data_IF_419484634414
#
_entry.id   IF_419484634414
#
_cell.length_a   1.000
_cell.length_b   1.000
_cell.length_c   1.000
_cell.angle_alpha   90.00
_cell.angle_beta   90.00
_cell.angle_gamma   90.00
#
_symmetry.space_group_name_H-M   'P 1'
#
loop_
_entity.id
_entity.type
_entity.pdbx_description
1 polymer ?
#
# COMPACT_ATOMS: atom_id res chain seq x y z
N UNK A 1 11.09 12.30 19.98
CA UNK A 1 9.89 12.68 20.68
C UNK A 1 8.80 11.53 19.69
N UNK A 2 7.59 10.61 19.67
CA UNK A 2 6.95 9.80 18.92
C UNK A 2 5.66 10.24 18.81
N UNK A 3 5.53 10.72 17.53
CA UNK A 3 4.13 11.01 16.84
C UNK A 3 3.17 9.94 16.48
N UNK A 4 2.17 9.93 16.24
CA UNK A 4 1.11 8.92 15.35
C UNK A 4 1.11 9.79 13.77
N UNK A 5 1.07 8.92 12.82
CA UNK A 5 0.69 9.27 11.64
C UNK A 5 -0.19 8.19 11.45
N UNK A 6 -2.05 8.62 10.84
CA UNK A 6 -2.73 7.86 9.92
C UNK A 6 -2.63 8.02 8.50
N UNK A 7 -2.16 7.08 7.78
CA UNK A 7 -2.21 7.06 6.40
C UNK A 7 -3.70 6.84 5.97
N UNK A 8 -3.80 7.26 5.25
CA UNK A 8 -5.24 6.91 4.50
C UNK A 8 -4.78 6.63 2.51
N UNK A 9 -5.02 5.61 2.23
CA UNK A 9 -4.88 4.98 0.43
C UNK A 9 -5.99 4.65 -0.06
N UNK A 10 -6.06 5.84 -1.10
CA UNK A 10 -6.98 5.19 -2.05
C UNK A 10 -6.54 4.51 -3.35
N UNK A 11 -6.76 3.17 -3.51
CA UNK A 11 -6.21 2.63 -5.10
C UNK A 11 -8.06 3.02 -5.79
N UNK A 12 -7.30 3.21 -7.23
CA UNK A 12 -8.18 2.91 -8.13
C UNK A 12 -7.90 2.70 -9.30
N UNK A 13 -8.52 2.22 -10.73
CA UNK A 13 -8.23 1.65 -12.19
C UNK A 13 -7.78 0.41 -11.29
N UNK A 14 -8.69 -0.10 -11.19
CA UNK A 14 -8.40 -1.49 -10.14
C UNK A 14 -8.08 -2.99 -11.61
N UNK A 15 -7.36 -4.24 -11.16
CA UNK A 15 -6.73 -5.14 -12.65
C UNK A 15 -7.84 -5.84 -13.14
N UNK A 16 -8.96 -5.73 -12.11
CA UNK A 16 -10.17 -6.67 -12.23
C UNK A 16 -10.16 -7.90 -11.28
N UNK A 17 -11.15 -9.01 -11.51
CA UNK A 17 -10.85 -9.88 -10.30
C UNK A 17 -10.70 -11.52 -11.20
N UNK A 18 -10.36 -11.03 -12.29
CA UNK A 18 -9.05 -11.96 -13.58
C UNK A 18 -8.55 -10.76 -14.10
N UNK A 19 -6.86 -11.47 -14.04
CA UNK A 19 -5.93 -10.84 -15.03
C UNK A 19 -4.55 -11.79 -14.77
N UNK A 20 -3.82 -11.25 -15.87
CA UNK A 20 -2.97 -11.92 -16.73
C UNK A 20 -3.21 -12.62 -17.63
N UNK A 21 -1.85 -13.21 -18.57
CA UNK A 21 -2.71 -13.65 -19.91
C UNK A 21 -3.66 -14.79 -19.79
N UNK A 22 -4.57 -14.71 -20.41
CA UNK A 22 -5.79 -16.01 -20.77
C UNK A 22 -6.11 -16.30 -18.98
N UNK A 23 -6.85 -14.86 -18.04
CA UNK A 23 -6.99 -14.94 -16.68
C UNK A 23 -5.82 -16.16 -15.93
N UNK A 24 -4.54 -16.19 -15.81
CA UNK A 24 -4.15 -17.35 -15.14
C UNK A 24 -4.35 -16.65 -13.68
N UNK A 25 -4.66 -15.89 -12.77
CA UNK A 25 -5.20 -15.51 -11.51
C UNK A 25 -6.63 -14.73 -12.31
N UNK A 26 -7.38 -15.64 -10.83
CA UNK A 26 -8.84 -15.35 -10.50
C UNK A 26 -9.21 -14.76 -9.04
N UNK A 27 -10.51 -14.50 -9.01
CA UNK A 27 -10.40 -14.01 -7.35
C UNK A 27 -9.64 -13.11 -6.86
N UNK A 28 -8.98 -11.82 -8.11
CA UNK A 28 -7.90 -11.31 -7.58
C UNK A 28 -8.58 -10.21 -6.18
N UNK A 29 -7.54 -10.55 -5.43
CA UNK A 29 -7.84 -9.29 -3.78
C UNK A 29 -6.50 -8.30 -3.93
N UNK A 30 -7.21 -7.19 -3.37
CA UNK A 30 -5.67 -6.44 -3.41
C UNK A 30 -5.96 -6.17 -1.37
N UNK A 31 -4.67 -5.54 -1.09
CA UNK A 31 -4.98 -5.67 0.66
C UNK A 31 -3.43 -4.80 0.72
N UNK A 32 -3.21 -4.28 1.85
CA UNK A 32 -2.55 -3.86 2.64
C UNK A 32 -1.45 -5.21 3.61
N UNK A 33 -0.02 -5.05 3.41
CA UNK A 33 0.24 -5.90 4.74
C UNK A 33 0.56 -5.81 6.00
N UNK A 34 -0.04 -6.27 6.74
CA UNK A 34 -0.02 -6.31 8.11
C UNK A 34 1.17 -7.56 9.03
N UNK A 35 2.57 -7.10 9.34
CA UNK A 35 3.38 -8.08 9.29
C UNK A 35 3.53 -9.07 7.52
N UNK A 36 3.55 -10.38 7.90
CA UNK A 36 3.19 -10.79 6.82
C UNK A 36 2.18 -11.38 5.73
N UNK A 37 0.82 -10.89 6.74
CA UNK A 37 -0.34 -11.54 6.13
C UNK A 37 -1.10 -10.05 5.37
N UNK A 38 -2.25 -10.28 4.26
CA UNK A 38 -2.76 -9.77 3.80
C UNK A 38 -3.58 -9.17 4.97
N UNK A 39 -4.49 -7.44 4.97
CA UNK A 39 -5.14 -7.20 5.92
C UNK A 39 -6.54 -6.33 4.93
N UNK A 40 -7.74 -6.33 5.36
CA UNK A 40 -9.10 -6.24 4.23
C UNK A 40 -8.40 -6.46 2.85
N UNK A 41 -8.63 -7.49 2.92
CA UNK A 41 -8.55 -7.37 1.32
C UNK A 41 -9.92 -7.00 0.78
N UNK A 42 -9.50 -6.56 -0.44
CA UNK A 42 -10.32 -5.57 -0.80
C UNK A 42 -10.69 -6.70 -2.55
N UNK A 43 -11.67 -6.84 -3.12
CA UNK A 43 -12.20 -7.08 -4.77
C UNK A 43 -11.43 -6.41 -5.74
N UNK A 44 -10.70 -7.25 -6.76
CA UNK A 44 -9.93 -6.01 -7.51
C UNK A 44 -11.04 -5.75 -8.46
N UNK A 45 -12.43 -6.29 -9.02
CA UNK A 45 -12.84 -5.52 -9.47
C UNK A 45 -13.75 -4.74 -9.30
N UNK A 46 -13.52 -4.52 -7.86
CA UNK A 46 -14.26 -3.01 -7.18
C UNK A 46 -14.02 -1.84 -7.26
N UNK A 47 -14.95 -1.34 -7.38
CA UNK A 47 -14.00 0.58 -8.18
C UNK A 47 -13.29 1.17 -7.24
N UNK A 48 -13.21 0.93 -5.88
CA UNK A 48 -11.80 1.36 -5.12
C UNK A 48 -11.50 0.71 -4.40
N UNK A 49 -9.91 0.65 -3.94
CA UNK A 49 -9.62 0.27 -2.66
C UNK A 49 -9.21 0.77 -1.62
N UNK A 50 -9.96 1.11 -0.44
CA UNK A 50 -9.85 2.34 0.52
C UNK A 50 -8.80 1.18 1.67
N UNK A 51 -7.73 1.94 2.45
CA UNK A 51 -7.09 1.22 3.26
C UNK A 51 -6.59 2.84 4.43
N UNK A 52 -6.95 2.13 5.21
CA UNK A 52 -6.41 3.10 6.77
C UNK A 52 -5.86 2.49 7.73
N UNK A 53 -4.31 2.86 7.80
CA UNK A 53 -3.82 2.17 9.18
C UNK A 53 -2.60 3.66 9.61
N UNK A 54 -2.46 3.40 11.10
CA UNK A 54 -1.60 3.45 11.73
C UNK A 54 -0.31 3.90 11.70
N UNK A 55 0.78 3.93 11.58
CA UNK A 55 2.36 4.24 11.87
C UNK A 55 2.67 5.05 12.64
N UNK A 56 3.74 4.96 13.95
CA UNK A 56 4.20 5.99 14.87
C UNK A 56 5.72 5.83 13.99
N UNK A 57 5.65 7.81 14.25
CA UNK A 57 7.05 8.41 13.75
C UNK A 57 8.06 9.09 14.53
N UNK A 58 9.31 8.37 14.39
CA UNK A 58 10.29 8.39 15.37
C UNK A 58 11.02 9.64 14.66
N UNK A 59 11.32 10.75 15.54
CA UNK A 59 12.65 11.55 15.10
C UNK A 59 13.93 10.89 15.57
N UNK A 60 15.01 10.62 14.11
CA UNK A 60 16.12 10.14 14.59
C UNK A 60 17.14 11.63 14.76
N UNK A 61 18.28 11.24 15.60
CA UNK A 61 18.71 12.31 15.96
C UNK A 61 19.90 13.70 14.58
N UNK A 62 19.19 13.00 13.72
CA UNK A 62 19.68 13.28 12.28
C UNK A 62 18.84 14.39 11.81
N UNK A 63 17.74 14.53 12.50
CA UNK A 63 16.36 14.74 11.93
C UNK A 63 15.50 14.27 10.53
N UNK A 64 16.12 13.12 10.72
CA UNK A 64 15.61 11.85 9.83
C UNK A 64 14.28 11.48 10.61
N UNK A 65 12.69 11.33 10.06
CA UNK A 65 11.80 10.69 10.44
C UNK A 65 12.13 8.67 9.98
N UNK A 66 11.64 8.19 11.35
CA UNK A 66 11.88 6.73 11.26
C UNK A 66 10.38 5.92 11.68
N UNK A 67 9.74 5.47 10.70
CA UNK A 67 8.49 4.64 10.35
C UNK A 67 8.84 3.37 11.61
N UNK A 68 7.96 3.08 12.17
CA UNK A 68 7.74 2.14 12.97
C UNK A 68 6.07 1.62 12.68
N UNK A 69 5.77 0.36 13.13
CA UNK A 69 4.26 -0.44 13.04
C UNK A 69 4.42 -1.53 12.34
N UNK A 70 3.19 -2.21 12.27
CA UNK A 70 2.95 -3.93 11.86
C UNK A 70 2.58 -3.54 10.37
N UNK A 71 2.00 -2.26 10.01
CA UNK A 71 2.60 -2.08 8.21
C UNK A 71 3.53 -1.70 7.66
N UNK A 72 4.87 -1.41 8.75
CA UNK A 72 6.03 -1.04 8.50
C UNK A 72 6.94 -1.81 7.72
N UNK A 73 7.74 -1.81 6.47
CA UNK A 73 8.69 -2.69 6.27
C UNK A 73 10.22 -1.84 6.05
N UNK A 74 10.88 -2.75 5.20
CA UNK A 74 12.27 -1.96 5.11
C UNK A 74 12.88 -1.81 6.43
N UNK A 75 14.38 -1.41 5.76
CA UNK A 75 15.11 -0.70 6.71
C UNK A 75 14.68 0.62 7.07
N UNK A 76 15.87 1.04 8.30
CA UNK A 76 15.71 2.70 8.86
C UNK A 76 16.24 3.20 7.71
N UNK A 77 15.82 4.44 6.88
CA UNK A 77 15.80 5.19 5.59
C UNK A 77 15.23 4.68 4.42
N UNK A 78 14.66 3.63 4.28
CA UNK A 78 14.16 2.74 3.73
C UNK A 78 12.97 2.07 3.66
N UNK A 79 11.97 2.75 4.64
CA UNK A 79 10.45 2.78 4.88
C UNK A 79 9.84 2.80 4.22
N UNK A 80 8.94 1.39 4.16
CA UNK A 80 8.01 1.20 3.41
C UNK A 80 6.79 0.88 3.12
N UNK A 81 5.57 0.30 2.96
CA UNK A 81 4.25 -0.28 3.00
C UNK A 81 3.58 -1.39 2.00
N UNK A 82 3.34 -2.58 1.79
CA UNK A 82 2.76 -2.84 1.16
C UNK A 82 1.59 -3.14 0.15
N UNK A 83 1.41 -2.87 -0.65
CA UNK A 83 0.04 -3.54 -1.33
C UNK A 83 0.55 -4.69 -1.77
N UNK A 84 0.00 -5.99 -1.62
CA UNK A 84 -0.09 -7.18 -1.97
C UNK A 84 -1.34 -7.82 -3.11
N UNK A 85 -1.21 -7.97 -3.85
CA UNK A 85 -2.26 -8.92 -4.52
C UNK A 85 -2.72 -10.48 -4.57
N UNK A 86 -3.62 -11.18 -4.28
CA UNK A 86 -3.76 -12.24 -4.14
C UNK A 86 -5.24 -12.56 -4.62
N UNK A 87 -5.00 -14.49 -5.01
CA UNK A 87 -6.32 -15.09 -5.38
C UNK A 87 -6.63 -15.60 -3.77
N UNK A 88 -8.21 -14.95 -3.68
CA UNK A 88 -8.69 -15.48 -2.41
C UNK A 88 -10.03 -15.91 -2.68
N UNK A 89 -10.11 -17.28 -3.02
CA UNK A 89 -11.76 -18.07 -2.98
C UNK A 89 -12.41 -18.17 -2.33
N UNK A 90 -13.61 -18.32 -2.24
CA UNK A 90 -14.71 -18.58 -1.34
C UNK A 90 -13.90 -19.27 -0.19
N UNK A 91 -13.80 -19.36 1.14
CA UNK A 91 -13.25 -20.50 2.30
C UNK A 91 -12.30 -20.62 1.89
N UNK A 92 -11.36 -20.52 1.06
CA UNK A 92 -9.78 -20.31 0.98
C UNK A 92 -9.15 -19.74 1.77
N UNK A 93 -7.71 -19.79 1.68
CA UNK A 93 -6.92 -18.62 1.60
C UNK A 93 -6.25 -18.10 0.88
N UNK A 94 -5.70 -16.47 1.25
CA UNK A 94 -4.94 -15.75 0.46
C UNK A 94 -3.72 -16.23 -0.13
N UNK A 95 -4.01 -16.42 -1.21
CA UNK A 95 -2.27 -17.31 -2.31
C UNK A 95 -1.81 -15.50 -2.93
N UNK A 96 -0.65 -15.05 -2.15
CA UNK A 96 -0.38 -14.03 -2.74
C UNK A 96 0.52 -14.27 -4.01
N UNK A 97 0.15 -13.78 -5.32
CA UNK A 97 1.20 -13.47 -5.83
C UNK A 97 1.77 -12.42 -6.86
N UNK A 98 1.56 -11.38 -6.27
CA UNK A 98 2.63 -10.21 -6.21
C UNK A 98 1.92 -8.85 -5.65
N UNK A 99 3.21 -8.07 -5.10
CA UNK A 99 3.54 -6.81 -4.73
C UNK A 99 3.89 -5.72 -4.95
N UNK A 100 3.67 -4.65 -4.27
CA UNK A 100 4.67 -3.20 -4.58
C UNK A 100 4.43 -2.84 -3.77
N UNK A 101 5.40 -1.99 -3.75
CA UNK A 101 6.03 -1.19 -2.46
C UNK A 101 5.80 0.13 -2.31
N UNK A 102 5.15 1.37 -1.41
CA UNK A 102 4.90 2.39 -1.01
C UNK A 102 5.65 2.93 -0.36
N UNK A 103 6.41 4.48 -0.12
CA UNK A 103 7.53 4.84 0.36
C UNK A 103 7.12 5.42 1.22
N UNK A 104 7.89 5.74 2.77
CA UNK A 104 7.02 6.64 3.54
C UNK A 104 7.76 7.85 3.21
N UNK A 105 9.24 7.66 2.55
CA UNK A 105 10.26 8.71 2.09
C UNK A 105 9.30 9.70 1.00
N UNK A 106 8.62 9.20 0.23
CA UNK A 106 8.35 10.14 -1.11
C UNK A 106 6.70 11.21 0.02
N UNK A 107 6.32 11.14 1.13
CA UNK A 107 5.27 11.73 1.72
C UNK A 107 6.07 13.52 2.58
N UNK A 108 5.01 14.27 2.03
CA UNK A 108 6.05 15.54 2.15
C UNK A 108 6.04 15.59 3.55
N UNK A 109 7.43 16.08 4.47
CA UNK A 109 7.48 16.12 5.77
C UNK A 109 6.04 16.80 6.77
N UNK A 110 6.22 17.97 5.97
CA UNK A 110 5.34 18.96 6.45
C UNK A 110 4.05 18.69 7.10
N UNK A 111 3.38 17.16 6.10
CA UNK A 111 1.97 16.68 6.23
C UNK A 111 2.32 15.20 7.06
N UNK A 112 3.38 15.09 7.21
CA UNK A 112 3.83 13.43 8.12
C UNK A 112 3.83 14.36 9.54
N UNK A 113 4.16 15.54 9.79
CA UNK A 113 4.56 16.11 10.95
C UNK A 113 2.96 16.29 11.09
N UNK A 114 1.89 16.99 10.60
CA UNK A 114 0.25 17.06 10.53
C UNK A 114 -0.77 15.71 11.35
N UNK A 115 0.43 14.62 11.20
CA UNK A 115 -0.28 13.57 11.77
C UNK A 115 -1.42 12.94 10.85
N UNK A 116 -1.60 13.38 9.70
CA UNK A 116 -2.26 12.29 8.66
C UNK A 116 -1.75 12.79 7.51
N UNK A 117 -1.86 11.65 6.77
CA UNK A 117 -1.29 11.50 4.95
C UNK A 117 -2.60 10.60 4.41
N UNK A 118 -3.01 11.37 3.13
CA UNK A 118 -4.16 10.97 1.68
C UNK A 118 -3.24 10.98 1.21
N UNK A 119 -3.23 9.30 0.44
CA UNK A 119 -2.91 9.18 -0.80
C UNK A 119 -3.42 8.35 -1.84
N UNK A 120 -3.33 8.68 -3.15
CA UNK A 120 -3.69 8.02 -3.97
C UNK A 120 -3.06 7.79 -5.43
N UNK A 121 -3.75 6.25 -5.86
CA UNK A 121 -2.82 5.80 -6.69
C UNK A 121 -3.22 4.47 -7.88
N UNK A 122 -2.79 4.26 -8.75
CA UNK A 122 -4.05 3.19 -10.20
C UNK A 122 -3.29 2.33 -9.46
N UNK A 123 -4.15 1.49 -9.42
CA UNK A 123 -3.39 -0.22 -9.50
C UNK A 123 -3.66 -1.10 -10.47
N UNK A 124 -3.58 -0.67 -11.83
CA UNK A 124 -3.15 -1.49 -12.63
C UNK A 124 -1.72 -0.82 -13.55
N UNK A 125 -0.96 -1.58 -13.87
CA UNK A 125 0.44 -1.60 -14.57
C UNK A 125 -0.32 -1.26 -16.08
N UNK A 126 0.39 -0.94 -16.76
CA UNK A 126 0.86 -0.41 -18.71
C UNK A 126 0.36 -1.64 -19.14
N UNK A 127 0.67 -2.81 -18.50
CA UNK A 127 0.43 -4.42 -19.13
C UNK A 127 -0.66 -4.87 -18.93
N UNK A 128 -1.94 -4.02 -18.14
CA UNK A 128 -3.05 -4.70 -17.73
C UNK A 128 -2.81 -5.31 -16.36
N UNK A 129 -2.02 -5.93 -15.57
CA UNK A 129 -1.35 -6.35 -14.35
C UNK A 129 -1.66 -5.65 -13.47
N UNK A 130 -1.76 -6.10 -11.90
CA UNK A 130 -1.80 -4.93 -10.99
C UNK A 130 -0.13 -4.51 -11.02
N UNK A 131 -0.25 -3.23 -9.93
CA UNK A 131 0.82 -2.37 -10.45
C UNK A 131 1.95 -3.38 -9.69
N UNK A 132 3.19 -3.20 -9.86
CA UNK A 132 4.29 -3.97 -8.59
C UNK A 132 5.33 -3.28 -8.59
N UNK A 133 6.87 -3.78 -7.62
CA UNK A 133 7.78 -3.59 -7.26
C UNK A 133 7.72 -2.16 -6.74
N UNK A 134 8.13 -0.78 -6.94
CA UNK A 134 8.20 0.44 -6.45
C UNK A 134 7.40 1.29 -6.91
N UNK A 135 6.16 1.70 -6.40
CA UNK A 135 5.08 2.75 -6.47
C UNK A 135 5.90 3.98 -5.79
N UNK A 136 6.23 4.96 -6.82
CA UNK A 136 7.14 6.34 -6.71
C UNK A 136 5.90 7.84 -7.06
N UNK A 137 6.34 8.67 -6.76
CA UNK A 137 5.42 10.03 -7.48
C UNK A 137 5.99 9.84 -9.02
N UNK A 138 5.16 10.42 -9.95
CA UNK A 138 3.64 10.81 -9.97
C UNK A 138 2.50 9.34 -9.85
N UNK A 139 3.27 8.54 -9.99
CA UNK A 139 2.30 7.01 -10.05
C UNK A 139 1.50 7.01 -8.56
N UNK A 140 2.32 7.71 -7.57
CA UNK A 140 1.46 7.91 -6.27
C UNK A 140 0.89 9.37 -6.03
N UNK A 141 0.19 9.43 -5.45
CA UNK A 141 0.06 10.89 -4.99
C UNK A 141 0.10 11.37 -3.41
N UNK A 142 0.63 12.29 -2.84
CA UNK A 142 0.01 12.27 -1.40
C UNK A 142 0.19 13.50 -1.16
N UNK A 143 -1.04 13.71 -0.42
CA UNK A 143 -2.06 14.68 -0.11
C UNK A 143 -2.35 14.75 1.55
N UNK A 144 -2.80 16.12 2.19
CA UNK A 144 -3.27 16.29 3.55
C UNK A 144 -4.60 15.04 3.67
N UNK A 145 -4.39 14.47 4.50
CA UNK A 145 -5.73 13.86 5.07
C UNK A 145 -6.45 14.30 6.00
#
# INVERSE_FOLDING_TARGET
MTQKLTVRLVGRDLPGAECGERGEYRDVHVAVQRGPAPEAPVRADAPEAVFTFEVSVLQAPDGTPDFRGPHVQGKRGERFFYLTWGELPSGGDFTMFRRAKLWFADMPPARVAAGRMAGSVGLTDGEGMPVCAGVRPPEVVWEAG
#
